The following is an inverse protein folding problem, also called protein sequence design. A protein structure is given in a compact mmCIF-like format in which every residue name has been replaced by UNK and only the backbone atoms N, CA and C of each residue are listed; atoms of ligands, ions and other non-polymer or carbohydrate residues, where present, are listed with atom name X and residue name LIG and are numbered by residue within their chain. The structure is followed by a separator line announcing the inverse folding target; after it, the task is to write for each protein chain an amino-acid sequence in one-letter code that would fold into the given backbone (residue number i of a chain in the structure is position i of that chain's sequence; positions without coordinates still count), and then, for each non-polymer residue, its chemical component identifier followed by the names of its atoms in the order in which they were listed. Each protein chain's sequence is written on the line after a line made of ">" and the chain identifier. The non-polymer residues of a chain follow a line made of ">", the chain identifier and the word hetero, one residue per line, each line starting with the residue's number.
data_IF_526489751874
#
_entry.id   IF_526489751874
#
_cell.length_a   1.000
_cell.length_b   1.000
_cell.length_c   1.000
_cell.angle_alpha   90.00
_cell.angle_beta   90.00
_cell.angle_gamma   90.00
#
_symmetry.space_group_name_H-M   'P 1'
#
loop_
_entity.id
_entity.type
_entity.pdbx_description
1 polymer ?
#
# COMPACT_ATOMS: atom_id res chain seq x y z
N UNK A 1 -14.57 24.93 -5.54
CA UNK A 1 -13.61 25.52 -5.79
C UNK A 1 -12.55 24.80 -5.03
N UNK A 2 -12.44 25.03 -3.73
CA UNK A 2 -11.73 24.84 -2.98
C UNK A 2 -11.74 23.20 -2.70
N UNK A 3 -12.81 22.54 -2.75
CA UNK A 3 -13.00 20.71 -2.32
C UNK A 3 -12.71 20.14 -3.46
N UNK A 4 -12.33 21.07 -4.36
CA UNK A 4 -11.85 20.12 -5.41
C UNK A 4 -10.31 19.86 -5.29
N UNK A 5 -9.81 20.94 -5.05
CA UNK A 5 -8.70 20.53 -4.97
C UNK A 5 -8.06 19.81 -3.32
N UNK A 6 -8.90 19.67 -2.50
CA UNK A 6 -8.61 19.04 -1.31
C UNK A 6 -8.90 17.41 -1.53
N UNK A 7 -9.95 17.53 -2.38
CA UNK A 7 -10.07 15.98 -3.39
C UNK A 7 -9.06 15.28 -4.27
N UNK A 8 -8.53 15.94 -4.93
CA UNK A 8 -7.20 15.77 -5.71
C UNK A 8 -6.03 15.36 -4.66
N UNK A 9 -5.86 16.34 -3.48
CA UNK A 9 -4.91 15.79 -2.72
C UNK A 9 -5.08 14.67 -2.02
N UNK A 10 -6.39 14.39 -1.70
CA UNK A 10 -6.70 12.41 -1.24
C UNK A 10 -6.89 11.96 -1.89
N UNK A 11 -7.00 11.69 -2.78
CA UNK A 11 -6.75 10.76 -4.20
C UNK A 11 -5.18 10.48 -4.10
N UNK A 12 -4.13 11.30 -4.14
CA UNK A 12 -2.72 10.82 -3.80
C UNK A 12 -2.17 10.63 -2.73
N UNK A 13 -3.13 10.60 -1.45
CA UNK A 13 -2.86 10.02 0.21
C UNK A 13 -2.41 8.67 -0.02
N UNK A 14 -1.57 8.03 -0.08
CA UNK A 14 -1.13 6.54 0.04
C UNK A 14 -1.77 6.15 1.46
N UNK A 15 -1.71 7.03 2.61
CA UNK A 15 -2.38 6.55 3.91
C UNK A 15 -3.83 5.95 3.91
N UNK A 16 -4.53 7.41 3.03
CA UNK A 16 -5.89 7.59 3.24
C UNK A 16 -6.65 6.00 2.93
N UNK A 17 -5.53 5.93 1.36
CA UNK A 17 -6.15 4.36 0.66
C UNK A 17 -6.17 3.43 1.40
N UNK A 18 -4.89 3.10 1.95
CA UNK A 18 -4.55 2.21 2.94
C UNK A 18 -5.82 1.65 4.28
N UNK A 19 -6.10 3.01 4.43
CA UNK A 19 -7.09 3.55 5.76
C UNK A 19 -8.56 2.50 5.30
N UNK A 20 -8.79 3.14 3.64
CA UNK A 20 -10.14 2.98 3.23
C UNK A 20 -10.29 1.34 3.17
N UNK A 21 -9.08 1.06 2.52
CA UNK A 21 -8.77 -0.72 2.25
C UNK A 21 -8.94 -1.22 3.54
N UNK A 22 -7.54 -1.13 4.20
CA UNK A 22 -7.62 -2.27 5.86
C UNK A 22 -7.96 -1.62 6.83
N UNK A 23 -8.88 -0.36 7.15
CA UNK A 23 -9.20 0.24 8.64
C UNK A 23 -8.01 0.88 8.97
N UNK A 24 -6.70 0.61 9.04
CA UNK A 24 -6.07 1.76 9.18
C UNK A 24 -4.25 1.24 8.56
N UNK A 25 -3.06 1.86 9.18
CA UNK A 25 -1.94 1.93 8.26
C UNK A 25 -1.27 0.35 8.87
N UNK A 26 -1.82 0.29 10.24
CA UNK A 26 -0.66 -1.05 10.83
C UNK A 26 -1.69 -2.34 10.58
N UNK A 27 -3.15 -1.98 10.35
CA UNK A 27 -3.33 -3.38 9.53
C UNK A 27 -2.73 -3.91 8.42
N UNK A 28 -2.78 -2.58 7.38
CA UNK A 28 -2.47 -2.93 6.11
C UNK A 28 -0.79 -3.37 6.18
N UNK A 29 0.14 -2.69 7.28
CA UNK A 29 1.63 -3.14 6.96
C UNK A 29 1.19 -4.68 7.82
N UNK A 30 0.51 -5.44 8.41
CA UNK A 30 0.39 -6.43 9.08
C UNK A 30 0.22 -7.77 7.90
N UNK A 31 -1.05 -6.96 7.21
CA UNK A 31 -1.28 -7.75 5.79
C UNK A 31 -0.30 -7.57 4.94
N UNK A 32 0.56 -6.85 4.52
CA UNK A 32 1.39 -6.68 3.68
C UNK A 32 2.48 -7.66 3.81
N UNK A 33 3.10 -7.45 5.08
CA UNK A 33 3.75 -8.44 5.65
C UNK A 33 3.81 -10.05 5.78
N UNK A 34 2.57 -10.13 6.05
CA UNK A 34 2.17 -11.66 5.95
C UNK A 34 2.21 -12.40 4.26
N UNK A 35 1.85 -11.45 3.32
CA UNK A 35 1.89 -11.48 1.54
C UNK A 35 3.16 -11.81 1.25
N UNK A 36 4.06 -11.03 2.03
CA UNK A 36 5.40 -11.31 1.49
C UNK A 36 6.32 -12.39 2.12
N UNK A 37 5.52 -12.67 3.40
CA UNK A 37 6.46 -14.03 3.92
C UNK A 37 6.18 -15.08 3.06
N UNK A 38 4.69 -15.24 3.07
CA UNK A 38 4.30 -16.43 2.53
C UNK A 38 4.54 -16.74 1.23
N UNK A 39 5.00 -15.54 0.19
CA UNK A 39 5.31 -15.71 -1.13
C UNK A 39 6.83 -15.83 -0.92
N UNK A 40 7.70 -15.49 0.23
CA UNK A 40 9.73 -15.45 0.40
C UNK A 40 10.05 -14.31 -0.14
N UNK A 41 8.72 -13.07 -0.59
CA UNK A 41 9.87 -12.00 -1.46
C UNK A 41 10.35 -11.08 0.05
N UNK A 42 11.06 -10.76 -0.45
CA UNK A 42 11.80 -9.78 0.84
C UNK A 42 11.38 -8.26 0.54
N UNK A 43 11.04 -7.46 1.48
CA UNK A 43 10.31 -5.93 1.28
C UNK A 43 11.61 -5.42 0.66
N UNK A 44 12.75 -5.42 0.34
CA UNK A 44 14.03 -4.80 -0.06
C UNK A 44 13.27 -5.38 -1.67
N UNK A 45 13.22 -5.97 -1.94
CA UNK A 45 13.32 -6.51 -3.48
C UNK A 45 12.04 -5.96 -4.11
N UNK A 46 11.44 -4.44 -4.17
CA UNK A 46 10.55 -3.33 -4.24
C UNK A 46 9.87 -3.93 -4.96
N UNK A 47 10.45 -3.61 -6.44
CA UNK A 47 8.97 -4.52 -7.75
C UNK A 47 8.89 -5.14 -7.40
N UNK A 48 9.36 -6.59 -7.58
CA UNK A 48 8.63 -7.85 -7.00
C UNK A 48 7.57 -7.69 -5.88
N UNK A 49 7.88 -6.89 -4.03
CA UNK A 49 6.87 -6.94 -3.55
C UNK A 49 5.79 -6.22 -3.82
N UNK A 50 5.68 -5.09 -4.24
CA UNK A 50 4.76 -4.25 -5.02
C UNK A 50 3.96 -5.11 -5.58
N UNK A 51 4.10 -5.47 -6.88
CA UNK A 51 3.61 -6.47 -7.90
C UNK A 51 3.12 -7.57 -6.65
N UNK A 52 3.38 -7.88 -5.99
CA UNK A 52 3.47 -8.87 -5.31
C UNK A 52 1.61 -8.63 -4.48
N UNK A 53 1.84 -7.61 -3.71
CA UNK A 53 0.52 -7.25 -2.99
C UNK A 53 -0.25 -6.78 -3.59
N UNK A 54 0.18 -6.16 -4.91
CA UNK A 54 -1.24 -5.64 -5.82
C UNK A 54 -1.82 -6.89 -6.25
N UNK A 55 -1.01 -8.06 -7.11
CA UNK A 55 -1.52 -9.47 -7.14
C UNK A 55 -2.78 -9.46 -6.20
N UNK A 56 -1.97 -9.80 -4.59
CA UNK A 56 -3.35 -10.13 -3.89
C UNK A 56 -4.42 -9.50 -3.64
N UNK A 57 -4.18 -7.65 -3.64
CA UNK A 57 -5.26 -7.16 -3.28
C UNK A 57 -5.52 -6.09 -4.30
N UNK A 58 -6.44 -6.42 -5.96
CA UNK A 58 -6.23 -5.71 -6.89
C UNK A 58 -6.75 -4.75 -7.22
N UNK A 59 -7.58 -3.94 -5.65
CA UNK A 59 -8.20 -2.89 -5.72
C UNK A 59 -6.57 -2.31 -5.11
N UNK A 60 -5.90 -2.19 -4.72
CA UNK A 60 -4.29 -1.74 -4.77
C UNK A 60 -3.49 -0.64 -5.17
N UNK A 61 -3.84 0.59 -5.29
CA UNK A 61 -3.18 0.73 -6.44
C UNK A 61 -1.75 0.82 -6.44
N UNK A 62 -0.88 1.60 -7.46
CA UNK A 62 0.72 1.64 -7.16
C UNK A 62 1.34 2.33 -6.13
N UNK A 63 0.62 3.77 -5.85
CA UNK A 63 1.05 4.42 -4.40
C UNK A 63 1.15 3.90 -3.23
N UNK A 64 -0.19 3.33 -2.99
CA UNK A 64 -0.21 2.55 -1.90
C UNK A 64 0.70 1.61 -1.50
N UNK A 65 0.62 0.81 -2.76
CA UNK A 65 1.33 -0.37 -2.57
C UNK A 65 3.17 -0.04 -2.65
N UNK A 66 3.61 1.21 -3.23
CA UNK A 66 4.89 1.15 -2.89
C UNK A 66 5.15 1.86 -1.38
N UNK A 67 4.34 2.58 -1.12
CA UNK A 67 4.48 3.23 0.02
C UNK A 67 4.28 1.87 1.40
N UNK A 68 3.56 1.02 0.80
CA UNK A 68 4.13 -0.20 1.65
C UNK A 68 4.94 -0.93 2.02
N UNK A 69 5.39 -1.04 0.69
CA UNK A 69 6.92 -1.91 0.30
C UNK A 69 7.60 -1.17 1.19
N UNK A 70 7.76 0.48 0.83
CA UNK A 70 8.84 0.66 1.25
C UNK A 70 9.17 1.06 2.89
N UNK A 71 7.99 0.84 3.30
CA UNK A 71 8.13 0.65 4.74
C UNK A 71 8.31 -0.32 5.84
N UNK A 72 7.73 -1.43 4.90
CA UNK A 72 8.21 -2.49 5.70
C UNK A 72 9.66 -2.83 5.22
N UNK A 73 10.33 -2.00 3.74
CA UNK A 73 11.87 -2.46 3.85
C UNK A 73 12.55 -1.80 5.04
N UNK A 74 11.83 -0.61 5.94
CA UNK A 74 13.15 0.07 6.68
C UNK A 74 12.98 -1.08 7.44
#
# INVERSE_FOLDING_TARGET
>A
MTSKKLLIGDHDDPAKELTALFGDEKSAMTWARGILDATGISPAEQVSAIAELRRAEPRLSLKPATYLASRLAD
#
